data_IF_948363962774
#
_entry.id   IF_948363962774
#
_cell.length_a   1.000
_cell.length_b   1.000
_cell.length_c   1.000
_cell.angle_alpha   90.00
_cell.angle_beta   90.00
_cell.angle_gamma   90.00
#
_symmetry.space_group_name_H-M   'P 1'
#
loop_
_entity.id
_entity.type
_entity.pdbx_description
1 polymer ?
#
# COMPACT_ATOMS: atom_id res chain seq x y z
N UNK A 1 -16.30 -34.24 12.39
CA UNK A 1 -15.20 -33.82 11.68
C UNK A 1 -14.50 -32.46 11.71
N UNK A 2 -13.44 -32.79 12.93
CA UNK A 2 -12.52 -31.30 12.55
C UNK A 2 -12.09 -30.95 11.57
N UNK A 3 -12.37 -29.60 10.90
CA UNK A 3 -11.94 -28.98 9.84
C UNK A 3 -10.43 -28.44 10.52
N UNK A 4 -9.96 -29.02 9.49
CA UNK A 4 -8.22 -28.24 10.08
C UNK A 4 -8.54 -27.14 9.44
N UNK A 5 -8.08 -26.02 10.83
CA UNK A 5 -7.80 -24.70 10.55
C UNK A 5 -7.25 -24.09 9.51
N UNK A 6 -7.64 -23.25 9.24
CA UNK A 6 -7.12 -22.67 7.44
C UNK A 6 -6.33 -22.32 8.06
N UNK A 7 -5.02 -22.49 6.95
CA UNK A 7 -3.88 -21.51 6.78
C UNK A 7 -3.44 -20.72 6.36
N UNK A 8 -3.04 -20.00 7.01
CA UNK A 8 -2.78 -18.36 6.36
C UNK A 8 -1.15 -17.69 6.14
N UNK A 9 -0.61 -17.63 5.13
CA UNK A 9 0.63 -17.10 4.89
C UNK A 9 0.66 -15.78 5.00
N UNK A 10 1.73 -15.36 5.96
CA UNK A 10 2.25 -13.77 6.85
C UNK A 10 3.47 -13.88 5.45
N UNK A 11 3.75 -12.76 4.41
CA UNK A 11 4.59 -11.54 3.86
C UNK A 11 5.12 -10.77 4.24
N UNK A 12 6.67 -10.78 4.44
CA UNK A 12 7.16 -9.38 4.84
C UNK A 12 8.63 -9.57 4.06
N UNK A 13 8.10 -8.22 3.17
CA UNK A 13 9.33 -7.95 2.59
C UNK A 13 10.24 -7.30 3.44
N UNK A 14 11.38 -7.68 3.42
CA UNK A 14 12.72 -6.82 3.85
C UNK A 14 13.81 -6.42 3.38
N UNK A 15 14.14 -5.04 3.67
CA UNK A 15 14.64 -4.39 3.59
C UNK A 15 15.52 -2.92 4.40
N UNK A 16 15.86 -3.51 5.13
CA UNK A 16 16.61 -2.57 6.99
C UNK A 16 17.77 -2.22 7.16
N UNK A 17 18.18 -1.15 7.99
CA UNK A 17 19.37 -0.23 7.98
C UNK A 17 19.22 -0.37 9.43
N UNK A 18 18.35 -0.32 10.29
CA UNK A 18 18.40 -0.71 11.78
C UNK A 18 17.80 -1.90 12.21
N UNK A 19 18.80 -2.18 13.21
CA UNK A 19 18.78 -3.74 13.96
C UNK A 19 17.49 -3.40 14.86
N UNK A 20 16.81 -4.68 14.87
CA UNK A 20 15.73 -4.78 15.67
C UNK A 20 14.13 -4.35 15.15
N UNK A 21 14.35 -3.89 14.11
CA UNK A 21 12.88 -3.74 13.26
C UNK A 21 12.05 -5.39 13.24
N UNK A 22 12.97 -6.11 12.16
CA UNK A 22 12.88 -7.49 12.10
C UNK A 22 12.11 -8.15 12.85
N UNK A 23 12.93 -8.61 13.66
CA UNK A 23 12.89 -9.00 15.24
C UNK A 23 11.18 -8.69 15.87
N UNK A 24 10.78 -7.36 15.71
CA UNK A 24 9.95 -6.95 16.41
C UNK A 24 8.55 -7.63 15.66
N UNK A 25 9.02 -7.24 14.62
CA UNK A 25 7.91 -7.54 13.41
C UNK A 25 7.60 -8.69 13.45
N UNK A 26 8.12 -10.07 13.47
CA UNK A 26 7.99 -11.39 13.21
C UNK A 26 7.45 -11.71 15.03
N UNK A 27 7.96 -11.47 15.99
CA UNK A 27 7.16 -11.77 17.08
C UNK A 27 6.60 -11.38 17.17
N UNK A 28 5.88 -10.08 16.46
CA UNK A 28 4.21 -9.56 17.05
C UNK A 28 3.51 -10.61 15.81
N UNK A 29 3.75 -11.21 14.70
CA UNK A 29 3.35 -12.48 14.21
C UNK A 29 3.07 -13.52 14.77
N UNK A 30 4.14 -14.19 15.71
CA UNK A 30 4.26 -15.16 16.57
C UNK A 30 3.66 -15.00 17.82
N UNK A 31 3.38 -13.79 18.05
CA UNK A 31 2.32 -13.41 19.49
C UNK A 31 1.13 -13.49 19.07
N UNK A 32 0.68 -13.32 18.03
CA UNK A 32 -0.93 -13.48 17.30
C UNK A 32 -1.23 -14.54 16.88
N UNK A 33 -0.38 -15.58 16.44
CA UNK A 33 -0.39 -16.39 16.14
C UNK A 33 -1.76 -17.94 16.83
N UNK A 34 -2.10 -17.16 17.92
CA UNK A 34 -2.46 -17.89 19.05
C UNK A 34 -3.77 -18.75 18.18
N UNK A 35 -3.72 -20.14 18.20
CA UNK A 35 -4.65 -20.93 17.38
C UNK A 35 -5.18 -21.19 15.69
N UNK A 36 -4.56 -20.64 15.12
CA UNK A 36 -3.94 -20.43 13.89
C UNK A 36 -3.19 -20.52 13.47
N UNK A 37 -3.36 -21.46 12.27
CA UNK A 37 -2.16 -22.17 11.60
C UNK A 37 -1.39 -21.66 10.22
N UNK A 38 -0.55 -20.79 10.69
CA UNK A 38 0.69 -20.14 9.76
C UNK A 38 1.94 -20.38 9.05
N UNK A 39 2.57 -19.63 8.27
CA UNK A 39 3.24 -19.61 7.54
C UNK A 39 4.16 -18.42 7.76
N UNK A 40 4.88 -18.05 7.70
CA UNK A 40 6.09 -16.64 7.54
C UNK A 40 6.78 -16.69 6.84
N UNK A 41 6.53 -15.66 5.78
CA UNK A 41 7.64 -15.89 4.79
C UNK A 41 8.62 -14.62 4.96
N UNK A 42 9.69 -14.47 5.65
CA UNK A 42 10.51 -13.27 5.18
C UNK A 42 11.52 -13.39 3.46
N UNK A 43 11.04 -12.32 3.20
CA UNK A 43 11.61 -12.01 1.80
C UNK A 43 12.90 -10.97 1.69
N UNK A 44 14.62 -11.07 2.14
CA UNK A 44 15.47 -10.47 2.37
C UNK A 44 15.28 -10.07 0.72
N UNK A 45 15.23 -8.96 0.53
CA UNK A 45 15.06 -7.88 -0.97
C UNK A 45 16.89 -7.35 -0.82
N UNK A 46 17.95 -8.73 -0.52
CA UNK A 46 19.11 -7.94 -0.70
C UNK A 46 19.57 -6.71 0.41
N UNK A 47 19.03 -7.26 1.86
CA UNK A 47 19.17 -5.76 2.98
C UNK A 47 20.20 -5.94 3.08
N UNK A 48 20.76 -4.45 3.61
CA UNK A 48 22.65 -4.54 4.42
C UNK A 48 22.58 -4.76 5.28
N UNK A 49 21.44 -5.67 6.16
CA UNK A 49 21.40 -6.33 7.50
C UNK A 49 20.80 -7.56 7.18
N UNK A 50 21.54 -8.68 6.95
CA UNK A 50 20.73 -10.36 6.40
C UNK A 50 19.47 -10.67 7.93
N UNK A 51 18.62 -10.85 7.01
CA UNK A 51 17.12 -11.21 7.99
C UNK A 51 17.90 -12.56 9.03
N UNK A 52 18.56 -13.24 8.91
CA UNK A 52 18.94 -14.29 9.73
C UNK A 52 19.54 -13.80 11.13
N UNK A 53 20.33 -12.89 11.08
CA UNK A 53 21.19 -11.73 11.86
C UNK A 53 20.00 -11.44 13.10
N UNK A 54 18.95 -11.11 12.42
CA UNK A 54 17.91 -10.31 13.33
C UNK A 54 16.73 -11.46 13.92
N UNK A 55 16.50 -12.99 13.17
CA UNK A 55 15.95 -13.65 13.62
C UNK A 55 16.48 -14.60 13.52
N UNK A 56 17.62 -15.50 13.68
CA UNK A 56 18.12 -16.63 13.45
C UNK A 56 17.23 -17.48 14.73
N UNK A 57 17.13 -17.00 15.48
CA UNK A 57 16.44 -17.69 16.50
C UNK A 57 14.85 -18.42 16.68
N UNK A 58 14.45 -17.73 15.21
CA UNK A 58 13.03 -18.15 15.19
C UNK A 58 12.64 -19.16 14.22
N UNK A 59 14.10 -19.24 13.34
CA UNK A 59 14.16 -20.53 12.17
C UNK A 59 14.24 -21.31 12.43
N UNK A 60 14.44 -22.30 14.11
CA UNK A 60 14.73 -23.34 14.15
C UNK A 60 13.12 -23.97 15.18
N UNK A 61 12.40 -23.08 15.76
CA UNK A 61 11.69 -23.87 16.49
C UNK A 61 9.99 -23.07 16.19
N UNK A 62 9.85 -21.60 14.79
CA UNK A 62 8.71 -21.48 14.20
C UNK A 62 8.83 -21.32 13.11
N UNK A 63 7.14 -21.43 12.37
CA UNK A 63 7.04 -21.58 10.85
C UNK A 63 7.39 -20.62 10.21
N UNK A 64 8.43 -19.92 10.60
CA UNK A 64 9.54 -18.71 9.59
C UNK A 64 10.60 -19.27 8.45
N UNK A 65 10.33 -18.93 7.62
CA UNK A 65 11.28 -18.86 5.95
C UNK A 65 12.00 -18.09 5.61
N UNK A 66 12.89 -17.46 5.94
CA UNK A 66 13.84 -16.94 4.73
C UNK A 66 14.09 -17.15 3.78
N UNK A 67 13.65 -15.79 3.06
CA UNK A 67 13.72 -16.31 1.59
C UNK A 67 15.08 -14.94 0.60
N UNK A 68 15.84 -15.08 -0.25
CA UNK A 68 16.47 -14.30 -0.27
C UNK A 68 16.31 -14.18 -2.02
N UNK A 69 16.55 -12.62 -2.73
CA UNK A 69 17.17 -12.14 -3.72
C UNK A 69 17.58 -10.93 -3.84
N UNK A 70 18.04 -10.80 -4.86
CA UNK A 70 18.73 -9.47 -5.55
C UNK A 70 17.42 -8.26 -4.98
N UNK A 71 18.14 -7.15 -5.09
CA UNK A 71 17.07 -5.53 -4.32
C UNK A 71 16.79 -5.45 -5.68
N UNK A 72 14.86 -5.53 -5.55
CA UNK A 72 14.06 -5.80 -6.50
C UNK A 72 13.25 -4.42 -6.05
N UNK A 73 12.92 -4.51 -4.88
CA UNK A 73 11.96 -3.56 -4.40
C UNK A 73 10.83 -4.15 -3.69
N UNK A 74 10.00 -3.72 -2.64
CA UNK A 74 8.92 -4.45 -1.93
C UNK A 74 7.53 -4.77 -2.69
N UNK A 75 7.71 -4.54 -4.05
CA UNK A 75 6.55 -5.23 -4.94
C UNK A 75 6.95 -6.42 -5.36
N UNK A 76 8.71 -6.87 -5.60
CA UNK A 76 9.38 -8.21 -6.22
C UNK A 76 9.26 -8.76 -4.77
N UNK A 77 9.55 -8.25 -3.99
CA UNK A 77 9.83 -9.10 -2.37
C UNK A 77 8.68 -9.59 -2.34
N UNK A 78 7.10 -8.92 -2.08
CA UNK A 78 5.73 -9.95 -1.92
C UNK A 78 5.32 -10.71 -2.68
N UNK A 79 5.60 -10.19 -4.38
CA UNK A 79 5.23 -10.99 -5.51
C UNK A 79 5.94 -12.47 -4.95
N UNK A 80 7.34 -12.73 -4.80
CA UNK A 80 8.63 -13.86 -4.41
C UNK A 80 8.10 -14.89 -3.32
N UNK A 81 7.60 -13.85 -2.19
CA UNK A 81 6.68 -14.55 -0.79
C UNK A 81 5.37 -15.07 -1.53
N UNK A 82 4.61 -14.62 -2.20
CA UNK A 82 3.38 -15.28 -3.09
C UNK A 82 3.80 -16.47 -3.74
N UNK A 83 4.67 -16.42 -4.35
CA UNK A 83 5.44 -17.46 -5.09
C UNK A 83 5.79 -18.62 -4.01
N UNK A 84 6.25 -18.20 -3.20
CA UNK A 84 6.62 -19.64 -1.98
C UNK A 84 5.63 -20.18 -1.22
N UNK A 85 4.61 -19.83 -0.81
CA UNK A 85 3.14 -19.61 -0.24
C UNK A 85 2.95 -20.89 -0.53
N UNK A 86 3.02 -22.24 0.60
CA UNK A 86 3.03 -23.69 0.88
C UNK A 86 1.40 -24.23 0.04
N UNK A 87 1.77 -25.26 -0.70
CA UNK A 87 0.14 -25.70 -1.93
C UNK A 87 -0.77 -26.35 -0.13
N UNK A 88 -2.47 -25.24 -0.62
CA UNK A 88 -3.35 -25.89 0.55
C UNK A 88 -3.48 -24.38 1.33
N UNK A 89 -2.79 -23.50 1.30
CA UNK A 89 -2.91 -22.09 2.04
C UNK A 89 -4.01 -21.17 1.37
N UNK A 90 -4.78 -21.05 2.22
CA UNK A 90 -6.02 -20.32 1.94
C UNK A 90 -6.00 -19.32 1.48
N UNK A 91 -5.14 -18.55 2.96
CA UNK A 91 -5.33 -16.77 3.16
C UNK A 91 -4.14 -16.45 3.20
N UNK A 92 -3.93 -15.33 2.67
CA UNK A 92 -2.60 -14.17 2.57
C UNK A 92 -2.50 -13.08 3.42
N UNK A 93 -1.94 -12.48 4.23
CA UNK A 93 -1.82 -11.28 4.71
C UNK A 93 -0.09 -10.71 4.38
N UNK A 94 -0.10 -9.51 4.57
CA UNK A 94 1.16 -8.58 4.48
C UNK A 94 1.30 -7.70 5.63
N UNK A 95 3.10 -8.06 6.14
CA UNK A 95 3.04 -7.58 7.21
C UNK A 95 4.42 -6.14 6.21
N UNK A 96 4.82 -4.85 6.45
CA UNK A 96 5.89 -4.35 6.34
C UNK A 96 7.19 -4.54 7.61
N UNK A 97 8.38 -4.47 7.09
CA UNK A 97 8.90 -5.24 8.39
C UNK A 97 9.48 -4.35 9.32
N UNK A 98 8.95 -3.00 9.32
CA UNK A 98 8.95 -1.93 10.21
C UNK A 98 7.68 -1.65 11.37
N UNK A 99 6.51 -2.50 10.65
CA UNK A 99 5.31 -2.52 11.54
C UNK A 99 4.83 -3.65 12.64
N UNK A 100 4.33 -3.56 13.80
CA UNK A 100 4.21 -4.39 14.02
C UNK A 100 2.24 -4.69 14.42
N UNK A 101 2.25 -6.06 14.33
CA UNK A 101 0.87 -6.59 15.11
C UNK A 101 0.75 -6.06 16.60
N UNK A 102 -0.75 -5.84 17.23
CA UNK A 102 -0.64 -5.05 18.47
C UNK A 102 -2.13 -5.69 18.81
N UNK A 103 -2.78 -6.77 18.36
CA UNK A 103 -4.01 -6.90 18.36
C UNK A 103 -4.56 -8.37 17.66
N UNK A 104 -5.47 -9.00 17.59
CA UNK A 104 -5.41 -10.45 17.31
C UNK A 104 -5.94 -10.33 15.62
N UNK A 105 -5.13 -9.54 15.27
CA UNK A 105 -5.24 -9.95 13.50
C UNK A 105 -5.16 -11.06 12.33
N UNK A 106 -4.54 -11.83 12.91
CA UNK A 106 -4.54 -13.33 12.40
C UNK A 106 -5.90 -14.05 12.51
N UNK A 107 -6.20 -14.10 13.98
CA UNK A 107 -7.91 -14.29 14.53
C UNK A 107 -8.62 -13.92 13.74
N UNK A 108 -8.91 -12.57 13.84
CA UNK A 108 -9.98 -11.67 13.22
C UNK A 108 -10.35 -11.65 11.82
N UNK A 109 -9.07 -11.69 11.28
CA UNK A 109 -8.98 -12.08 9.64
C UNK A 109 -9.59 -13.82 9.25
N UNK A 110 -8.90 -14.54 9.96
CA UNK A 110 -9.43 -16.05 9.24
C UNK A 110 -10.40 -16.26 10.04
N UNK A 111 -11.22 -15.95 10.91
CA UNK A 111 -12.70 -16.04 11.45
C UNK A 111 -13.39 -15.04 10.15
N UNK A 112 -13.13 -14.34 9.74
CA UNK A 112 -13.81 -13.61 8.68
C UNK A 112 -14.26 -14.09 7.44
N UNK A 113 -12.53 -14.63 6.99
CA UNK A 113 -12.70 -15.62 5.55
C UNK A 113 -13.58 -16.94 5.68
N UNK A 114 -13.01 -17.19 6.91
CA UNK A 114 -13.69 -18.88 7.31
C UNK A 114 -15.36 -18.33 6.72
N UNK A 115 -16.03 -16.96 7.11
CA UNK A 115 -17.75 -16.82 7.11
C UNK A 115 -17.42 -16.86 5.54
N UNK A 116 -16.42 -16.99 4.84
CA UNK A 116 -16.87 -16.70 3.07
C UNK A 116 -16.42 -14.94 2.46
N UNK A 117 -15.91 -14.24 3.70
CA UNK A 117 -15.40 -13.08 2.98
C UNK A 117 -14.42 -13.72 1.79
N UNK A 118 -14.25 -12.20 1.03
CA UNK A 118 -13.14 -12.46 0.29
C UNK A 118 -12.01 -11.78 0.87
N UNK A 119 -12.07 -10.90 1.88
CA UNK A 119 -11.04 -9.95 1.94
C UNK A 119 -11.32 -9.56 3.91
N UNK A 120 -10.28 -9.28 4.39
CA UNK A 120 -10.57 -8.95 5.44
C UNK A 120 -9.73 -7.53 5.52
N UNK A 121 -10.14 -6.47 6.40
CA UNK A 121 -9.50 -5.18 6.40
C UNK A 121 -9.64 -4.79 7.83
N UNK A 122 -7.95 -4.26 8.80
CA UNK A 122 -8.37 -4.09 9.89
C UNK A 122 -7.72 -2.43 10.16
N UNK A 123 -7.84 -1.69 10.90
CA UNK A 123 -7.65 -0.53 11.19
C UNK A 123 -6.51 -0.72 11.35
N UNK A 124 -5.32 0.85 11.60
CA UNK A 124 -4.14 0.73 12.18
C UNK A 124 -3.91 2.28 12.76
N UNK A 125 -2.84 2.73 13.22
CA UNK A 125 -2.36 3.94 13.49
C UNK A 125 -0.63 4.09 13.05
N UNK A 126 -0.33 5.28 12.80
CA UNK A 126 0.78 5.96 12.29
C UNK A 126 1.17 6.18 13.29
N UNK A 127 2.50 6.56 14.49
CA UNK A 127 3.55 7.10 14.88
C UNK A 127 3.41 8.47 14.55
N UNK A 128 2.92 9.68 15.29
CA UNK A 128 3.23 11.21 15.11
C UNK A 128 1.95 11.75 14.12
N UNK A 129 0.97 10.85 14.28
CA UNK A 129 -0.88 11.17 13.58
C UNK A 129 -1.33 10.71 14.49
N UNK A 130 -2.31 11.55 14.92
CA UNK A 130 -3.30 11.28 16.12
C UNK A 130 -4.69 10.66 15.89
N UNK A 131 -5.17 10.34 15.12
CA UNK A 131 -6.57 9.60 13.76
C UNK A 131 -5.76 8.30 13.11
N UNK A 132 -6.65 7.18 13.36
CA UNK A 132 -6.67 6.14 12.73
C UNK A 132 -6.69 6.03 11.12
N UNK A 133 -5.91 5.20 10.23
CA UNK A 133 -6.20 5.22 9.11
C UNK A 133 -7.67 5.14 8.16
N UNK A 134 -8.54 4.54 9.26
CA UNK A 134 -10.32 4.46 8.73
C UNK A 134 -10.95 6.16 8.85
N UNK A 135 -9.74 6.93 10.00
CA UNK A 135 -10.66 7.93 10.11
C UNK A 135 -9.37 9.00 9.43
N UNK A 136 -8.57 8.86 8.52
CA UNK A 136 -7.62 9.83 7.35
C UNK A 136 -8.26 10.70 6.67
N UNK A 137 -9.65 11.07 6.23
CA UNK A 137 -10.61 11.61 5.76
C UNK A 137 -10.93 13.12 6.47
N UNK A 138 -10.69 14.24 6.06
CA UNK A 138 -11.43 15.33 6.21
C UNK A 138 -13.25 15.51 6.28
N UNK A 139 -13.52 14.23 5.34
CA UNK A 139 -14.81 13.92 4.78
C UNK A 139 -15.01 12.43 5.31
N UNK A 140 -16.41 12.40 5.82
CA UNK A 140 -17.15 11.41 6.55
C UNK A 140 -16.86 10.43 5.95
N UNK A 141 -17.82 10.63 4.22
CA UNK A 141 -17.98 9.68 3.37
C UNK A 141 -16.27 9.13 2.45
N UNK A 142 -15.64 9.56 3.21
CA UNK A 142 -14.19 9.11 2.81
C UNK A 142 -13.76 8.03 3.69
N UNK A 143 -14.09 7.44 5.26
CA UNK A 143 -13.67 7.13 6.35
C UNK A 143 -14.33 5.92 6.54
N UNK A 144 -13.98 5.18 7.25
CA UNK A 144 -14.88 3.81 7.27
C UNK A 144 -15.28 3.88 8.60
N UNK A 145 -16.97 4.04 8.72
CA UNK A 145 -17.65 4.25 9.79
C UNK A 145 -18.49 3.24 10.37
N UNK A 146 -18.00 2.48 11.38
CA UNK A 146 -18.72 0.91 11.65
C UNK A 146 -20.49 1.01 11.91
N UNK A 147 -20.47 1.85 12.32
CA UNK A 147 -22.28 2.25 12.43
C UNK A 147 -22.97 2.46 11.11
N UNK A 148 -22.37 2.80 9.79
CA UNK A 148 -22.68 2.54 8.78
C UNK A 148 -22.65 1.09 7.98
N UNK A 149 -22.31 0.24 8.72
CA UNK A 149 -21.84 -0.91 7.90
C UNK A 149 -22.72 -2.14 8.22
N UNK A 150 -23.37 -3.27 8.28
CA UNK A 150 -23.69 -4.07 8.88
C UNK A 150 -22.74 -4.77 9.93
N UNK A 151 -22.91 -5.29 11.23
CA UNK A 151 -22.34 -5.93 12.28
C UNK A 151 -22.21 -7.19 11.82
N UNK A 152 -21.37 -7.83 12.07
CA UNK A 152 -21.81 -9.40 11.56
C UNK A 152 -20.95 -10.34 13.00
N UNK A 153 -20.23 -9.78 13.89
CA UNK A 153 -19.71 -10.72 15.15
C UNK A 153 -19.51 -8.99 15.98
N UNK A 154 -20.35 -8.98 17.04
CA UNK A 154 -20.43 -7.98 17.72
C UNK A 154 -19.15 -8.05 19.32
N UNK A 155 -18.96 -9.35 19.15
CA UNK A 155 -17.74 -9.54 20.07
C UNK A 155 -16.34 -9.25 19.69
N UNK A 156 -16.47 -9.49 18.08
CA UNK A 156 -14.96 -9.20 17.86
C UNK A 156 -14.97 -8.39 17.09
N UNK A 157 -15.78 -6.88 16.85
CA UNK A 157 -16.12 -5.80 16.82
C UNK A 157 -15.86 -5.89 14.77
N UNK A 158 -16.82 -7.23 14.50
CA UNK A 158 -16.03 -7.34 12.88
C UNK A 158 -17.36 -7.02 12.10
N UNK A 159 -17.46 -6.25 10.68
CA UNK A 159 -18.28 -5.56 10.32
C UNK A 159 -18.20 -6.30 8.99
N UNK A 160 -19.77 -6.42 7.86
CA UNK A 160 -19.37 -5.91 6.65
C UNK A 160 -19.91 -4.98 5.86
N UNK A 161 -18.53 -4.55 5.33
CA UNK A 161 -18.96 -3.42 4.76
C UNK A 161 -20.19 -3.33 3.47
N UNK A 162 -20.81 -2.44 3.34
CA UNK A 162 -22.19 -2.01 2.65
C UNK A 162 -22.14 -0.87 2.24
N UNK A 163 -21.88 -0.83 0.88
CA UNK A 163 -21.64 -0.13 -0.09
C UNK A 163 -20.86 -0.69 -1.37
N UNK A 164 -20.21 0.68 -2.13
CA UNK A 164 -19.05 0.54 -3.28
C UNK A 164 -17.89 0.45 -3.07
N UNK A 165 -17.24 -0.30 -2.31
CA UNK A 165 -16.03 -0.98 -1.90
C UNK A 165 -14.79 -0.62 -2.56
N UNK A 166 -15.14 -0.77 -3.94
CA UNK A 166 -14.03 -0.46 -5.13
C UNK A 166 -14.30 1.02 -5.30
N UNK A 167 -15.32 1.84 -5.40
CA UNK A 167 -15.12 3.19 -5.05
C UNK A 167 -14.35 4.20 -4.14
N UNK A 168 -14.43 3.15 -2.71
CA UNK A 168 -13.79 3.46 -1.81
C UNK A 168 -12.35 3.70 -2.23
N UNK A 169 -11.62 2.72 -2.61
CA UNK A 169 -10.43 1.85 -3.06
C UNK A 169 -9.75 2.83 -4.21
N UNK A 170 -10.69 3.37 -5.30
CA UNK A 170 -10.55 4.11 -6.31
C UNK A 170 -10.08 5.69 -5.53
N UNK A 171 -10.77 6.35 -4.59
CA UNK A 171 -10.67 7.73 -4.35
C UNK A 171 -9.55 7.49 -2.97
N UNK A 172 -9.67 6.91 -2.30
CA UNK A 172 -9.03 6.78 -0.73
C UNK A 172 -8.43 5.35 -0.68
N UNK A 173 -7.77 4.75 -1.52
CA UNK A 173 -7.16 4.22 -1.35
C UNK A 173 -5.80 3.73 -0.33
N UNK A 174 -5.73 4.88 0.46
CA UNK A 174 -4.39 4.73 1.38
C UNK A 174 -5.01 4.78 2.91
N UNK A 175 -6.49 4.64 2.96
CA UNK A 175 -6.86 4.09 4.32
C UNK A 175 -6.76 2.95 4.90
N UNK A 176 -6.32 1.73 4.13
CA UNK A 176 -5.95 0.53 4.04
C UNK A 176 -4.18 0.03 3.47
N UNK A 177 -4.12 -0.30 4.65
CA UNK A 177 -2.20 -0.53 4.01
C UNK A 177 -2.32 -1.90 4.34
N UNK A 178 -1.27 -2.30 3.21
CA UNK A 178 -1.34 -3.67 3.26
C UNK A 178 -0.72 -4.46 4.70
N UNK A 179 -0.35 -3.89 5.11
CA UNK A 179 0.23 -4.30 6.96
C UNK A 179 -1.30 -4.42 7.57
N UNK A 180 -2.12 -4.24 7.27
CA UNK A 180 -3.58 -4.43 7.90
C UNK A 180 -4.74 -5.35 7.14
N UNK A 181 -4.28 -5.86 6.12
CA UNK A 181 -5.20 -6.20 4.74
C UNK A 181 -4.91 -8.20 4.62
N UNK A 182 -5.92 -9.36 4.81
CA UNK A 182 -5.54 -10.29 4.42
C UNK A 182 -6.96 -10.73 3.53
N UNK A 183 -6.35 -11.70 2.51
CA UNK A 183 -7.03 -11.80 1.32
C UNK A 183 -7.29 -13.70 1.19
N UNK A 184 -8.13 -13.91 0.24
CA UNK A 184 -8.45 -15.30 0.33
C UNK A 184 -7.48 -15.74 -1.03
N UNK A 185 -6.56 -15.96 -0.66
CA UNK A 185 -5.39 -16.67 -1.85
C UNK A 185 -5.99 -17.79 -2.75
N UNK A 186 -6.94 -18.84 -2.84
CA UNK A 186 -7.56 -19.86 -3.28
C UNK A 186 -8.73 -19.07 -4.32
N UNK A 187 -8.61 -17.93 -3.99
CA UNK A 187 -10.08 -17.27 -4.85
C UNK A 187 -9.41 -16.29 -5.61
N UNK A 188 -8.29 -15.14 -5.27
CA UNK A 188 -7.09 -14.67 -6.33
C UNK A 188 -6.02 -15.61 -6.37
N UNK A 189 -5.87 -15.90 -6.70
CA UNK A 189 -4.20 -16.65 -7.12
C UNK A 189 -3.17 -16.36 -7.86
N UNK A 190 -4.12 -15.75 -8.66
CA UNK A 190 -2.93 -14.38 -9.98
C UNK A 190 -2.73 -12.97 -9.63
N UNK A 191 -3.27 -12.75 -8.89
CA UNK A 191 -3.11 -11.18 -8.06
C UNK A 191 -1.95 -10.70 -7.83
N UNK A 192 -1.16 -10.12 -8.43
CA UNK A 192 0.33 -9.81 -8.35
C UNK A 192 0.72 -7.88 -8.33
N UNK A 193 1.82 -7.63 -6.99
CA UNK A 193 2.37 -6.51 -6.78
C UNK A 193 3.16 -5.89 -8.87
N UNK A 194 2.73 -4.53 -8.92
CA UNK A 194 3.85 -4.59 -10.24
C UNK A 194 4.37 -4.11 -9.75
N UNK A 195 6.13 -4.49 -9.98
CA UNK A 195 7.10 -4.32 -9.94
C UNK A 195 8.15 -3.01 -10.67
N UNK A 196 7.69 -2.76 -11.58
CA UNK A 196 7.84 -1.49 -12.36
C UNK A 196 7.33 -0.10 -11.78
N UNK A 197 6.47 -0.40 -10.02
CA UNK A 197 6.13 1.08 -10.24
C UNK A 197 7.22 0.91 -8.26
N UNK A 198 7.58 2.53 -8.56
CA UNK A 198 8.66 2.74 -7.44
C UNK A 198 7.56 2.69 -5.68
N UNK A 199 6.35 3.34 -6.63
CA UNK A 199 5.66 3.31 -5.03
C UNK A 199 3.94 3.38 -5.75
N UNK A 200 3.16 3.14 -4.87
CA UNK A 200 1.80 2.74 -5.13
C UNK A 200 1.30 1.29 -5.81
N UNK A 201 2.54 0.46 -5.90
CA UNK A 201 2.20 -0.74 -5.97
C UNK A 201 1.37 -1.44 -5.34
N UNK A 202 1.16 -1.54 -4.16
CA UNK A 202 -0.59 -1.77 -3.25
C UNK A 202 -1.57 -1.06 -3.61
N UNK A 203 -1.35 0.37 -3.99
CA UNK A 203 -2.39 0.63 -4.48
C UNK A 203 -3.43 0.07 -5.97
N UNK A 204 -1.78 -0.20 -6.76
CA UNK A 204 -2.33 -0.96 -8.25
C UNK A 204 -3.33 -2.66 -7.63
N UNK A 205 -2.31 -2.85 -6.64
CA UNK A 205 -2.85 -4.45 -6.38
C UNK A 205 -4.17 -4.55 -5.81
N UNK A 206 -4.16 -3.29 -4.64
CA UNK A 206 -5.93 -3.21 -4.04
C UNK A 206 -6.97 -3.26 -5.30
N UNK A 207 -6.56 -2.16 -6.05
CA UNK A 207 -7.33 -2.22 -7.28
C UNK A 207 -7.71 -3.12 -7.83
N UNK A 208 -6.43 -3.71 -8.61
CA UNK A 208 -6.97 -5.46 -9.32
C UNK A 208 -7.55 -5.99 -8.47
N UNK A 209 -7.31 -6.39 -6.99
CA UNK A 209 -8.21 -7.42 -6.84
C UNK A 209 -9.49 -7.04 -5.93
N UNK A 210 -9.61 -5.79 -6.09
CA UNK A 210 -11.18 -5.22 -5.39
C UNK A 210 -11.93 -4.93 -6.93
N UNK A 211 -11.63 -5.39 -8.06
CA UNK A 211 -12.51 -5.37 -9.04
C UNK A 211 -13.41 -6.79 -8.67
N UNK A 212 -12.88 -7.65 -8.64
CA UNK A 212 -13.44 -9.23 -8.45
C UNK A 212 -13.85 -9.85 -6.77
N UNK A 213 -13.54 -8.42 -5.79
CA UNK A 213 -14.35 -8.95 -4.55
C UNK A 213 -15.43 -8.57 -4.68
N UNK A 214 -16.59 -9.56 -3.78
CA UNK A 214 -18.12 -9.67 -3.43
C UNK A 214 -18.16 -8.98 -2.45
N UNK A 215 -17.76 -9.79 -1.14
CA UNK A 215 -17.73 -9.37 0.03
C UNK A 215 -16.37 -9.18 1.28
N UNK A 216 -16.91 -7.54 1.56
CA UNK A 216 -15.63 -7.81 2.60
C UNK A 216 -16.45 -7.24 3.93
N UNK A 217 -15.07 -8.19 5.13
CA UNK A 217 -15.36 -7.54 5.78
C UNK A 217 -14.50 -6.37 6.89
N UNK A 218 -14.41 -5.74 7.76
CA UNK A 218 -13.51 -4.74 8.40
C UNK A 218 -13.84 -5.41 10.00
N UNK A 219 -12.50 -4.52 10.44
CA UNK A 219 -12.85 -4.24 12.23
C UNK A 219 -12.54 -2.85 12.36
N UNK A 220 -12.66 -1.99 12.82
CA UNK A 220 -12.69 -0.40 13.58
C UNK A 220 -11.47 -0.75 14.56
N UNK A 221 -10.99 -1.84 15.49
CA UNK A 221 -10.12 -2.53 16.27
C UNK A 221 -8.65 -1.60 15.62
N UNK A 222 -7.60 -1.36 16.20
CA UNK A 222 -6.55 -0.83 15.86
C UNK A 222 -5.39 -2.44 15.95
N UNK A 223 -5.27 -2.93 14.98
CA UNK A 223 -4.26 -4.34 14.90
C UNK A 223 -2.91 -4.00 14.30
N UNK A 224 -2.38 -2.85 13.88
CA UNK A 224 -1.10 -2.46 13.90
C UNK A 224 -0.55 -1.34 14.48
N UNK A 225 0.59 -0.98 14.60
CA UNK A 225 1.27 0.22 14.68
C UNK A 225 2.16 0.17 13.71
N UNK A 226 2.26 1.35 12.88
CA UNK A 226 3.12 1.69 11.55
C UNK A 226 4.28 2.35 11.49
N UNK A 227 5.25 1.61 11.93
CA UNK A 227 6.71 1.82 12.56
C UNK A 227 7.43 3.22 11.35
N UNK A 228 8.90 3.81 12.03
CA UNK A 228 9.72 4.37 10.77
C UNK A 228 10.41 3.34 10.27
N UNK A 229 10.22 3.00 9.62
CA UNK A 229 11.31 2.21 8.47
C UNK A 229 12.30 2.95 7.42
N UNK A 230 12.37 2.58 6.78
CA UNK A 230 13.17 2.70 5.48
C UNK A 230 11.95 3.53 4.86
N UNK A 231 11.23 4.58 4.99
CA UNK A 231 10.65 5.06 4.55
C UNK A 231 11.11 5.71 2.93
N UNK A 232 10.44 5.38 2.57
CA UNK A 232 10.52 6.24 0.35
C UNK A 232 10.05 6.98 0.17
N UNK A 233 9.47 7.62 0.92
CA UNK A 233 8.78 9.17 1.12
C UNK A 233 9.51 10.07 1.78
N UNK A 234 10.52 9.67 2.60
CA UNK A 234 11.69 10.91 3.60
C UNK A 234 12.10 12.07 2.51
N UNK A 235 12.53 11.14 1.01
CA UNK A 235 13.57 12.21 0.45
C UNK A 235 12.89 12.57 -1.24
N UNK A 236 11.22 12.26 -1.10
CA UNK A 236 10.73 12.44 -2.05
C UNK A 236 9.18 13.34 -2.13
N UNK A 237 9.46 14.72 -1.12
CA UNK A 237 8.72 15.72 -0.74
C UNK A 237 9.01 16.86 -1.74
N UNK A 238 8.45 18.05 -2.08
CA UNK A 238 8.48 19.25 -2.22
C UNK A 238 9.89 19.67 -2.94
N UNK A 239 10.92 20.11 -3.34
CA UNK A 239 12.07 20.08 -3.89
C UNK A 239 13.05 19.58 -2.96
N UNK A 240 13.00 18.31 -3.04
CA UNK A 240 14.04 17.08 -2.57
C UNK A 240 14.09 16.57 -4.27
N UNK A 241 15.26 15.96 -4.75
CA UNK A 241 15.41 15.05 -5.48
C UNK A 241 15.29 14.25 -5.99
N UNK A 242 14.17 13.24 -4.79
CA UNK A 242 13.21 12.32 -5.26
C UNK A 242 12.18 12.85 -5.68
N UNK A 243 11.46 13.84 -5.48
CA UNK A 243 10.01 14.66 -6.65
C UNK A 243 10.04 14.37 -7.74
N UNK A 244 10.70 14.54 -8.69
CA UNK A 244 10.73 14.12 -9.81
C UNK A 244 10.76 13.11 -10.27
N UNK A 245 11.33 11.59 -10.02
CA UNK A 245 10.89 10.11 -9.20
C UNK A 245 9.37 9.95 -9.16
N UNK A 246 9.21 10.52 -7.92
CA UNK A 246 7.75 10.47 -7.26
C UNK A 246 6.49 10.96 -8.66
N UNK A 247 6.66 12.54 -9.41
CA UNK A 247 6.19 12.98 -10.09
C UNK A 247 6.05 11.73 -11.06
N UNK A 248 7.04 11.34 -11.28
CA UNK A 248 7.05 10.36 -12.80
C UNK A 248 5.99 8.84 -12.60
N UNK A 249 6.45 8.61 -11.19
CA UNK A 249 5.57 7.22 -11.32
C UNK A 249 4.68 7.60 -10.80
N UNK A 250 3.99 8.58 -10.35
CA UNK A 250 2.47 8.84 -10.27
C UNK A 250 1.79 9.29 -11.48
N UNK A 251 2.53 9.38 -12.39
CA UNK A 251 1.89 9.33 -14.06
C UNK A 251 1.81 8.22 -14.68
N UNK A 252 2.64 7.26 -14.18
CA UNK A 252 2.66 5.91 -14.80
C UNK A 252 1.66 4.81 -13.97
N UNK A 253 1.31 5.24 -12.77
CA UNK A 253 0.36 4.16 -11.89
C UNK A 253 -0.88 4.95 -12.37
N UNK A 254 -1.48 6.43 -12.32
CA UNK A 254 -2.50 6.80 -12.70
C UNK A 254 -2.69 6.58 -14.29
N UNK A 255 -1.50 6.20 -15.57
CA UNK A 255 -1.58 6.12 -16.59
C UNK A 255 -2.35 4.24 -16.11
N UNK A 256 -1.76 3.34 -15.99
CA UNK A 256 -1.85 1.77 -15.61
C UNK A 256 -3.35 1.74 -15.00
N UNK A 257 -3.77 2.88 -14.27
CA UNK A 257 -5.21 2.07 -13.62
C UNK A 257 -6.25 2.79 -14.30
N UNK A 258 -5.86 3.87 -15.15
CA UNK A 258 -6.68 4.09 -16.33
C UNK A 258 -7.01 2.91 -17.57
N UNK A 259 -5.86 2.51 -17.78
CA UNK A 259 -5.39 1.10 -18.74
C UNK A 259 -6.21 -0.17 -18.79
N UNK A 260 -6.08 -0.46 -17.19
CA UNK A 260 -5.77 -1.78 -16.93
C UNK A 260 -7.25 -1.83 -16.01
N UNK A 261 -7.47 -1.04 -15.04
CA UNK A 261 -8.72 -1.04 -14.42
C UNK A 261 -10.24 -0.59 -14.73
N UNK A 262 -11.09 -1.51 -14.94
CA UNK A 262 -12.34 -1.20 -15.29
C UNK A 262 -12.57 -0.50 -14.10
N UNK A 263 -12.47 1.04 -14.95
CA UNK A 263 -13.74 1.92 -14.53
C UNK A 263 -14.85 2.82 -14.67
N UNK A 264 -15.76 2.94 -13.56
CA UNK A 264 -16.95 4.12 -14.06
C UNK A 264 -16.48 4.90 -14.68
N UNK A 265 -17.72 6.02 -15.35
CA UNK A 265 -17.63 7.59 -15.95
C UNK A 265 -16.47 8.24 -14.48
N UNK A 266 -17.32 8.31 -13.48
CA UNK A 266 -16.87 9.36 -11.97
C UNK A 266 -15.55 8.92 -11.64
N UNK A 267 -15.23 7.39 -11.79
CA UNK A 267 -14.30 7.25 -11.32
C UNK A 267 -12.81 6.89 -12.62
N UNK A 268 -13.06 7.24 -13.58
CA UNK A 268 -12.18 7.46 -14.51
C UNK A 268 -11.51 8.80 -14.35
N UNK A 269 -12.95 9.72 -14.66
CA UNK A 269 -12.90 11.42 -14.24
C UNK A 269 -12.22 11.68 -13.20
N UNK A 270 -12.09 10.74 -11.64
CA UNK A 270 -11.17 10.98 -10.59
C UNK A 270 -9.78 11.10 -11.11
N UNK A 271 -9.49 9.90 -11.58
CA UNK A 271 -8.15 9.44 -12.11
C UNK A 271 -7.60 10.39 -12.97
N UNK A 272 -8.63 10.38 -14.14
CA UNK A 272 -7.75 11.14 -15.00
C UNK A 272 -7.73 13.14 -14.26
N UNK A 273 -8.26 13.15 -13.50
CA UNK A 273 -8.11 14.37 -12.46
C UNK A 273 -6.30 14.69 -11.77
N UNK A 274 -6.63 13.48 -11.39
CA UNK A 274 -4.97 12.76 -10.29
C UNK A 274 -3.84 12.83 -11.55
N UNK A 275 -4.05 12.31 -12.59
CA UNK A 275 -3.36 11.97 -14.10
C UNK A 275 -2.77 13.76 -14.09
N UNK A 276 -3.97 14.73 -14.34
CA UNK A 276 -3.24 15.59 -14.66
C UNK A 276 -2.60 16.83 -13.85
N UNK A 277 -2.87 16.14 -12.48
CA UNK A 277 -2.44 16.72 -11.28
C UNK A 277 -0.56 16.47 -11.28
N UNK A 278 -0.50 15.23 -11.48
CA UNK A 278 0.60 14.53 -11.60
C UNK A 278 1.37 14.83 -12.87
N UNK A 279 1.11 15.20 -14.23
CA UNK A 279 1.59 15.61 -14.85
C UNK A 279 2.18 17.19 -14.72
N UNK A 280 1.50 18.27 -13.90
CA UNK A 280 1.73 19.80 -13.47
C UNK A 280 2.75 19.62 -12.52
N UNK A 281 2.31 18.73 -11.75
CA UNK A 281 3.75 18.62 -10.67
C UNK A 281 5.07 17.88 -10.84
N UNK A 282 4.77 17.27 -12.05
CA UNK A 282 6.19 16.51 -12.72
C UNK A 282 6.65 17.73 -14.00
N UNK A 283 6.22 18.88 -14.28
CA UNK A 283 6.47 19.81 -15.00
C UNK A 283 6.95 20.83 -13.87
N UNK A 284 6.38 20.77 -12.73
CA UNK A 284 7.21 21.74 -11.99
C UNK A 284 8.22 21.77 -11.46
N UNK A 285 8.57 19.97 -10.94
CA UNK A 285 9.39 19.41 -10.51
C UNK A 285 10.74 19.90 -11.29
N UNK A 286 10.65 19.26 -13.03
CA UNK A 286 11.29 19.73 -13.53
C UNK A 286 11.88 21.63 -14.06
N UNK A 287 11.11 22.33 -13.79
CA UNK A 287 11.43 23.72 -13.80
C UNK A 287 11.84 24.05 -12.56
N UNK A 288 11.50 23.44 -11.12
CA UNK A 288 12.28 23.92 -9.82
C UNK A 288 13.75 23.56 -10.15
N UNK A 289 13.99 22.32 -10.65
CA UNK A 289 15.42 22.00 -10.87
C UNK A 289 16.20 22.63 -11.68
N UNK A 290 15.66 23.15 -12.83
CA UNK A 290 16.39 23.68 -14.20
C UNK A 290 16.62 25.28 -13.49
N UNK A 291 15.72 26.19 -12.96
CA UNK A 291 15.62 27.33 -11.92
C UNK A 291 17.02 27.47 -11.27
N UNK A 292 16.58 26.12 -10.26
CA UNK A 292 18.44 25.77 -9.32
C UNK A 292 19.43 25.77 -9.16
N UNK A 293 19.57 25.19 -10.99
CA UNK A 293 20.93 24.88 -11.42
C UNK A 293 20.86 23.40 -10.59
N UNK A 294 20.06 22.48 -10.44
CA UNK A 294 20.11 21.38 -9.82
C UNK A 294 20.24 19.92 -10.49
N UNK A 295 20.94 19.12 -10.98
CA UNK A 295 21.34 18.20 -11.29
C UNK A 295 19.57 17.35 -11.99
N UNK A 296 19.45 17.19 -13.07
CA UNK A 296 18.45 16.97 -13.80
C UNK A 296 18.60 15.65 -14.41
N UNK A 297 17.79 14.52 -13.97
CA UNK A 297 17.52 13.21 -14.52
C UNK A 297 16.35 13.49 -15.93
N UNK A 298 17.44 13.37 -17.25
CA UNK A 298 17.47 13.78 -18.07
C UNK A 298 16.58 12.42 -19.09
N UNK A 299 16.91 11.40 -18.69
CA UNK A 299 16.74 10.05 -19.09
C UNK A 299 15.47 9.45 -18.39
N UNK A 300 15.11 10.11 -16.95
CA UNK A 300 13.70 9.80 -16.37
C UNK A 300 12.84 10.77 -17.18
N UNK A 301 12.91 11.48 -17.39
CA UNK A 301 12.03 13.22 -17.93
C UNK A 301 11.93 12.30 -19.26
N UNK A 302 12.61 11.66 -20.44
CA UNK A 302 12.69 11.27 -21.90
C UNK A 302 11.74 10.03 -21.62
N UNK A 303 11.71 9.07 -20.50
CA UNK A 303 10.92 7.82 -20.25
C UNK A 303 9.71 8.43 -19.94
N UNK A 304 9.36 9.36 -18.72
CA UNK A 304 7.97 10.02 -18.78
C UNK A 304 7.39 10.45 -19.91
N UNK A 305 8.02 11.57 -20.37
CA UNK A 305 7.48 11.57 -21.74
C UNK A 305 6.96 10.90 -22.79
N UNK A 306 7.90 9.91 -23.06
CA UNK A 306 7.68 8.69 -23.66
C UNK A 306 6.22 7.87 -23.75
N UNK A 307 6.08 7.31 -22.57
CA UNK A 307 5.29 6.57 -21.62
C UNK A 307 4.16 7.39 -21.71
N UNK A 308 3.78 8.75 -21.66
CA UNK A 308 3.06 9.69 -21.61
C UNK A 308 3.04 11.04 -22.44
N UNK A 309 2.43 10.92 -23.93
CA UNK A 309 2.70 11.52 -25.12
C UNK A 309 1.26 12.62 -24.90
N UNK A 310 0.69 11.96 -24.44
CA UNK A 310 -0.63 13.52 -23.98
C UNK A 310 0.64 14.29 -23.08
N UNK A 311 0.78 13.88 -22.05
CA UNK A 311 1.58 14.67 -20.76
C UNK A 311 2.87 15.13 -21.94
N UNK A 312 3.47 14.96 -22.49
CA UNK A 312 4.66 15.29 -23.44
C UNK A 312 3.93 16.61 -24.28
N UNK A 313 2.50 16.57 -25.07
CA UNK A 313 2.07 17.58 -25.73
C UNK A 313 1.49 18.57 -24.73
N UNK A 314 1.00 18.47 -23.60
CA UNK A 314 0.78 19.38 -22.81
C UNK A 314 2.13 19.69 -21.48
N UNK A 315 3.07 19.83 -22.44
CA UNK A 315 4.24 19.96 -21.63
C UNK A 315 4.33 21.65 -20.70
N UNK A 316 4.31 22.11 -22.78
CA UNK A 316 3.78 24.12 -22.56
C UNK A 316 2.60 24.44 -22.22
N UNK A 317 1.57 24.17 -22.56
CA UNK A 317 0.49 24.31 -21.67
C UNK A 317 0.72 24.08 -20.15
N UNK A 318 1.08 23.35 -19.67
CA UNK A 318 1.44 23.33 -18.32
C UNK A 318 2.73 24.19 -17.68
N UNK A 319 3.33 24.73 -18.31
CA UNK A 319 4.15 25.96 -17.85
C UNK A 319 3.69 26.78 -17.91
N UNK A 320 2.55 27.31 -19.07
CA UNK A 320 2.11 28.44 -19.35
C UNK A 320 1.01 28.80 -17.87
N UNK A 321 0.07 27.64 -17.53
CA UNK A 321 -0.51 27.24 -16.32
C UNK A 321 -0.03 27.89 -14.50
N UNK A 322 1.53 27.23 -14.47
CA UNK A 322 1.64 27.33 -13.44
C UNK A 322 2.02 29.03 -13.62
N UNK A 323 2.83 29.32 -14.84
CA UNK A 323 2.87 30.72 -14.50
C UNK A 323 2.31 31.93 -14.20
N UNK A 324 1.06 31.80 -14.58
CA UNK A 324 -0.37 32.35 -14.86
C UNK A 324 -0.69 32.37 -13.38
N UNK A 325 -0.45 31.09 -12.64
CA UNK A 325 -1.44 30.71 -11.33
C UNK A 325 -0.44 31.33 -10.56
N UNK A 326 0.67 31.38 -10.23
CA UNK A 326 1.56 32.48 -9.77
C UNK A 326 1.13 33.67 -9.85
N UNK A 327 1.28 34.71 -10.88
CA UNK A 327 0.59 35.93 -11.25
C UNK A 327 -0.66 36.27 -10.36
N UNK A 328 -1.82 35.16 -10.32
CA UNK A 328 -2.86 34.96 -9.51
C UNK A 328 -2.78 34.79 -8.15
N UNK A 329 -2.06 34.69 -7.41
CA UNK A 329 -1.75 34.34 -6.09
C UNK A 329 -0.50 35.46 -5.40
N UNK A 330 -0.24 36.54 -6.32
CA UNK A 330 0.64 37.96 -6.25
C UNK A 330 -0.61 38.97 -5.40
N UNK A 331 -1.89 39.15 -5.81
CA UNK A 331 -2.96 39.83 -5.73
C UNK A 331 -4.10 39.60 -4.65
N UNK A 332 -3.54 38.26 -3.95
CA UNK A 332 -4.37 38.23 -2.39
C UNK A 332 -3.29 38.37 -1.07
N UNK A 333 -3.37 39.47 -0.50
CA UNK A 333 -3.03 39.52 0.93
C UNK A 333 -3.87 38.57 1.85
N UNK A 334 -2.89 38.11 2.81
CA UNK A 334 -3.58 37.24 3.23
C UNK A 334 -4.53 38.48 4.33
N UNK A 335 -5.86 38.14 4.44
CA UNK A 335 -6.15 38.70 5.71
C UNK A 335 -6.15 38.23 7.15
N UNK A 336 -5.60 38.65 8.41
CA UNK A 336 -5.14 38.23 9.56
C UNK A 336 -6.55 37.25 10.10
#
# INVERSE_FOLDING_TARGET
MSVSPSKIAVVIPYFQRKRGLLRQCVRSVLDNAAGVDIEVLVVDDGSPLPAEEEIGDFLEDCPVEVIHQENAGPAAARNRGLEHVAPGTRYVAFLDSDDEWIGPFLEDAVRALDQGFDIFVGNSRRTGIPTSRFQWSDTRNDNICPEEHRVVDPEHDLYEYVGDFFDLLVRRTNIIGPTTMAYRLDRFPDVRFRESLFQGEDRLFKLTLGQSIGRVAFSPRIYADEGEGVNIFDKSGWKTEGYLRLTSNYIALARMVLEEIRLDGKQRAFVRGQLADSRRSFVAAVLHQLRHRKPLDWSLVRATLRRDPLGAGLFLPNILRLALGRLGQKGGRPTA
#
